data_IF_818052795024
#
_entry.id   IF_818052795024
#
_cell.length_a   1.000
_cell.length_b   1.000
_cell.length_c   1.000
_cell.angle_alpha   90.00
_cell.angle_beta   90.00
_cell.angle_gamma   90.00
#
_symmetry.space_group_name_H-M   'P 1'
#
loop_
_entity.id
_entity.type
_entity.pdbx_description
1 polymer ?
#
# COMPACT_ATOMS: atom_id res chain seq x y z
N UNK A 1 -20.55 15.79 41.15
CA UNK A 1 -20.10 15.12 40.16
C UNK A 1 -19.93 13.42 40.18
N UNK A 2 -20.46 13.13 39.06
CA UNK A 2 -20.61 11.08 38.89
C UNK A 2 -19.64 11.17 38.60
N UNK A 3 -19.08 9.86 39.24
CA UNK A 3 -18.14 8.80 38.94
C UNK A 3 -18.80 7.89 37.83
N UNK A 4 -18.22 8.01 36.38
CA UNK A 4 -18.52 6.86 35.48
C UNK A 4 -17.71 5.83 36.04
N UNK A 5 -18.51 4.31 36.43
CA UNK A 5 -18.55 3.13 36.80
C UNK A 5 -18.17 2.48 34.88
N UNK A 6 -17.21 2.38 34.80
CA UNK A 6 -16.80 1.63 33.44
C UNK A 6 -17.18 0.02 33.60
N UNK A 7 -18.39 -0.57 32.79
CA UNK A 7 -18.84 -1.55 33.10
C UNK A 7 -17.57 -3.13 32.95
N UNK A 8 -17.49 -3.88 33.48
CA UNK A 8 -16.63 -5.00 33.53
C UNK A 8 -17.10 -5.24 32.04
N UNK A 9 -17.97 -5.39 31.51
CA UNK A 9 -18.00 -5.88 29.89
C UNK A 9 -17.61 -5.43 28.75
N UNK A 10 -17.37 -4.27 28.76
CA UNK A 10 -16.35 -3.39 27.87
C UNK A 10 -14.77 -4.05 27.53
N UNK A 11 -14.44 -4.56 28.85
CA UNK A 11 -13.06 -5.48 28.93
C UNK A 11 -13.12 -6.80 28.48
N UNK A 12 -14.04 -7.26 28.42
CA UNK A 12 -14.45 -8.68 27.85
C UNK A 12 -14.02 -8.66 26.07
N UNK A 13 -14.48 -7.62 25.67
CA UNK A 13 -14.88 -7.59 23.93
C UNK A 13 -13.47 -7.25 23.73
N UNK A 14 -12.40 -6.44 24.45
CA UNK A 14 -10.85 -5.95 24.03
C UNK A 14 -10.03 -7.34 23.95
N UNK A 15 -10.25 -8.65 24.11
CA UNK A 15 -9.08 -9.71 24.85
C UNK A 15 -8.93 -10.36 24.15
N UNK A 16 -9.91 -10.85 22.90
CA UNK A 16 -9.41 -11.89 22.34
C UNK A 16 -8.87 -11.12 20.16
N UNK A 17 -9.15 -9.98 20.63
CA UNK A 17 -8.09 -9.52 19.11
C UNK A 17 -6.46 -9.03 19.69
N UNK A 18 -5.66 -9.05 21.04
CA UNK A 18 -4.65 -8.57 21.54
C UNK A 18 -3.99 -10.07 21.70
N UNK A 19 -4.51 -11.06 21.89
CA UNK A 19 -3.39 -12.24 21.59
C UNK A 19 -3.15 -13.28 20.56
N UNK A 20 -3.45 -12.72 19.60
CA UNK A 20 -2.79 -13.48 18.13
C UNK A 20 -1.87 -12.35 17.62
N UNK A 21 -0.95 -11.90 18.62
CA UNK A 21 0.01 -10.92 18.20
C UNK A 21 1.62 -11.46 18.71
N UNK A 22 1.73 -12.83 18.54
CA UNK A 22 3.06 -13.13 18.81
C UNK A 22 2.74 -14.42 17.45
N UNK A 23 3.62 -14.28 16.83
CA UNK A 23 3.69 -15.12 15.56
C UNK A 23 2.99 -14.72 14.13
N UNK A 24 2.91 -13.54 13.80
CA UNK A 24 2.31 -13.07 12.53
C UNK A 24 3.47 -12.48 11.71
N UNK A 25 3.12 -13.04 10.07
CA UNK A 25 4.35 -13.02 9.28
C UNK A 25 4.31 -11.47 8.84
N UNK A 26 5.41 -10.80 8.88
CA UNK A 26 5.82 -9.39 8.82
C UNK A 26 5.24 -8.87 7.87
N UNK A 27 4.46 -7.85 8.21
CA UNK A 27 3.35 -6.97 6.67
C UNK A 27 4.17 -6.63 5.21
N UNK A 28 5.61 -6.58 5.72
CA UNK A 28 6.42 -6.07 4.86
C UNK A 28 6.55 -7.56 4.20
N UNK A 29 6.48 -8.36 4.26
CA UNK A 29 6.85 -10.13 3.67
C UNK A 29 6.20 -10.44 2.57
N UNK A 30 4.94 -9.71 3.34
CA UNK A 30 3.80 -9.98 2.63
C UNK A 30 3.73 -9.41 1.40
N UNK A 31 4.08 -8.16 1.45
CA UNK A 31 4.15 -7.22 0.12
C UNK A 31 5.28 -8.07 -0.79
N UNK A 32 6.11 -8.29 -0.59
CA UNK A 32 7.21 -8.99 -1.22
C UNK A 32 7.06 -10.02 -1.76
N UNK A 33 6.34 -10.78 -1.09
CA UNK A 33 5.98 -12.24 -1.62
C UNK A 33 4.55 -11.93 -2.60
N UNK A 34 4.03 -10.99 -2.22
CA UNK A 34 3.20 -11.09 -3.11
C UNK A 34 3.57 -10.98 -4.68
N UNK A 35 4.57 -9.88 -4.24
CA UNK A 35 5.25 -9.11 -5.98
C UNK A 35 5.62 -10.81 -6.71
N UNK A 36 6.83 -11.52 -5.54
CA UNK A 36 7.05 -12.54 -6.00
C UNK A 36 6.88 -14.00 -6.15
N UNK A 37 5.63 -13.97 -6.10
CA UNK A 37 4.43 -15.09 -6.84
C UNK A 37 4.25 -14.96 -7.97
N UNK A 38 4.43 -13.78 -8.44
CA UNK A 38 4.23 -13.35 -10.12
C UNK A 38 5.76 -12.99 -10.14
N UNK A 39 5.51 -13.22 -12.54
CA UNK A 39 6.37 -12.98 -12.96
C UNK A 39 6.34 -11.17 -13.68
N UNK A 40 7.27 -10.94 -14.58
CA UNK A 40 7.49 -9.66 -15.19
C UNK A 40 5.99 -8.65 -15.45
N UNK A 41 5.30 -10.17 -16.12
CA UNK A 41 4.17 -9.88 -16.94
C UNK A 41 2.81 -10.22 -15.55
N UNK A 42 3.09 -10.31 -14.40
CA UNK A 42 1.97 -10.14 -13.78
C UNK A 42 1.44 -11.48 -13.39
N UNK A 43 2.22 -12.75 -14.06
CA UNK A 43 1.71 -14.00 -14.38
C UNK A 43 2.20 -15.02 -13.18
N UNK A 44 0.72 -16.07 -12.82
CA UNK A 44 1.61 -17.00 -11.55
C UNK A 44 3.05 -17.07 -11.93
N UNK A 45 4.05 -17.66 -10.85
CA UNK A 45 5.44 -17.96 -10.75
C UNK A 45 5.58 -19.21 -9.79
N UNK A 46 5.51 -20.17 -10.11
CA UNK A 46 6.47 -20.96 -9.23
C UNK A 46 7.78 -21.94 -10.28
N UNK A 47 8.73 -22.04 -9.48
CA UNK A 47 8.76 -21.79 -8.03
C UNK A 47 9.16 -20.21 -7.69
N UNK A 48 8.87 -20.07 -6.74
CA UNK A 48 8.57 -18.53 -6.39
C UNK A 48 9.79 -18.31 -4.93
N UNK A 49 10.67 -17.30 -4.86
CA UNK A 49 11.82 -16.99 -4.40
C UNK A 49 10.24 -16.21 -3.13
N UNK A 50 10.65 -16.76 -1.76
CA UNK A 50 9.49 -16.20 -0.74
C UNK A 50 10.55 -15.93 0.53
N UNK A 51 9.88 -15.02 0.98
CA UNK A 51 10.20 -14.76 2.88
C UNK A 51 9.68 -15.63 3.59
N UNK A 52 8.27 -16.35 3.10
CA UNK A 52 7.15 -17.23 4.08
C UNK A 52 7.21 -18.32 3.35
N UNK A 53 6.75 -19.41 3.98
CA UNK A 53 6.46 -20.75 3.49
C UNK A 53 5.03 -20.34 3.12
N UNK A 54 4.86 -20.67 1.22
CA UNK A 54 3.19 -20.11 1.47
C UNK A 54 2.31 -20.83 2.36
N UNK A 55 2.58 -22.44 2.84
CA UNK A 55 1.52 -23.10 3.68
C UNK A 55 1.58 -21.77 5.11
N UNK A 56 2.25 -21.19 5.21
CA UNK A 56 1.84 -20.09 6.52
C UNK A 56 0.91 -19.01 5.86
N UNK A 57 0.34 -19.18 4.83
CA UNK A 57 -0.62 -17.96 4.12
C UNK A 57 -2.01 -19.11 4.42
N UNK A 58 -1.77 -20.52 4.00
CA UNK A 58 -2.64 -20.82 3.88
C UNK A 58 -3.51 -21.74 6.05
N UNK A 59 -2.69 -21.31 6.63
CA UNK A 59 -3.05 -21.43 7.69
C UNK A 59 -2.60 -22.94 8.49
N UNK A 60 -1.74 -22.97 7.72
CA UNK A 60 -1.55 -25.21 7.63
C UNK A 60 0.02 -25.35 8.00
N UNK A 61 0.93 -24.39 7.45
CA UNK A 61 2.39 -23.94 8.02
C UNK A 61 2.77 -23.99 9.43
N UNK A 62 3.76 -24.71 10.11
CA UNK A 62 4.25 -24.04 10.30
C UNK A 62 5.14 -22.82 10.51
N UNK A 63 4.90 -21.80 11.16
CA UNK A 63 5.60 -20.77 11.01
C UNK A 63 7.34 -21.03 11.15
N UNK A 64 7.58 -20.42 9.84
CA UNK A 64 9.14 -20.57 9.33
C UNK A 64 9.62 -21.01 10.20
N UNK A 65 11.03 -21.70 10.36
CA UNK A 65 12.20 -21.82 10.78
C UNK A 65 13.12 -20.18 10.78
N UNK A 66 13.81 -20.22 11.79
CA UNK A 66 14.18 -18.63 11.59
C UNK A 66 14.93 -18.86 10.75
N UNK A 67 14.42 -18.17 9.54
CA UNK A 67 15.55 -18.01 8.20
C UNK A 67 16.80 -16.59 8.41
N UNK A 68 17.77 -16.53 8.60
CA UNK A 68 18.43 -15.50 8.49
C UNK A 68 17.54 -14.01 8.01
N UNK A 69 17.70 -13.13 8.72
CA UNK A 69 16.87 -11.73 7.50
C UNK A 69 17.74 -11.84 6.54
N UNK A 70 16.63 -11.53 5.51
CA UNK A 70 17.04 -11.41 3.92
C UNK A 70 17.68 -13.07 3.20
N UNK A 71 17.39 -13.40 3.53
CA UNK A 71 17.24 -15.39 2.67
C UNK A 71 16.07 -15.44 2.43
N UNK A 72 15.49 -15.33 0.95
CA UNK A 72 14.66 -16.02 0.09
C UNK A 72 14.37 -17.29 0.24
N UNK A 73 13.78 -18.27 0.22
CA UNK A 73 13.80 -19.37 -0.41
C UNK A 73 13.07 -19.89 -1.65
N UNK A 74 13.37 -20.96 -2.47
CA UNK A 74 12.22 -21.06 -4.02
C UNK A 74 11.33 -22.33 -2.77
N UNK A 75 10.27 -21.64 -3.09
CA UNK A 75 8.99 -22.70 -3.10
C UNK A 75 7.88 -23.07 -4.14
N UNK A 76 7.93 -24.60 -4.28
CA UNK A 76 7.24 -24.88 -5.34
C UNK A 76 5.51 -24.02 -4.39
N UNK A 77 4.81 -23.71 -5.40
CA UNK A 77 3.57 -23.24 -5.20
C UNK A 77 2.54 -24.32 -5.91
N UNK A 78 1.72 -24.87 -5.35
CA UNK A 78 0.73 -25.84 -5.83
C UNK A 78 -0.64 -25.33 -6.34
N UNK A 79 -1.05 -24.37 -5.15
CA UNK A 79 -2.34 -23.46 -5.35
C UNK A 79 -1.91 -22.13 -5.37
N UNK A 80 -1.39 -21.48 -6.91
CA UNK A 80 -1.11 -20.16 -6.49
C UNK A 80 -2.37 -18.99 -6.00
N UNK A 81 -3.49 -19.53 -6.44
CA UNK A 81 -5.17 -18.88 -5.86
C UNK A 81 -5.34 -18.50 -4.44
N UNK A 82 -4.79 -19.90 -4.01
CA UNK A 82 -5.20 -20.19 -2.29
C UNK A 82 -3.78 -19.20 -1.60
N UNK A 83 -2.75 -19.00 -2.04
CA UNK A 83 -1.75 -18.81 -1.48
C UNK A 83 -1.50 -17.16 -1.61
N UNK A 84 -2.30 -16.47 -2.65
CA UNK A 84 -2.49 -15.28 -3.08
C UNK A 84 -3.24 -14.76 -1.81
N UNK A 85 -4.73 -15.30 -2.11
CA UNK A 85 -5.83 -14.67 -1.58
C UNK A 85 -5.09 -14.87 0.12
N UNK A 86 -4.77 -15.61 0.91
CA UNK A 86 -4.05 -15.55 1.80
C UNK A 86 -3.25 -14.69 2.40
N UNK A 87 -1.84 -13.95 1.18
CA UNK A 87 -1.18 -13.04 1.24
C UNK A 87 -2.10 -11.61 0.99
N UNK A 88 -3.37 -11.49 0.26
CA UNK A 88 -3.84 -10.16 0.20
C UNK A 88 -4.90 -10.00 1.67
N UNK A 89 -4.84 -10.80 2.39
CA UNK A 89 -5.49 -10.96 3.96
C UNK A 89 -4.52 -10.32 4.93
N UNK A 90 -3.54 -10.63 3.97
CA UNK A 90 -1.84 -10.29 5.10
C UNK A 90 -2.14 -8.48 5.54
N UNK A 91 -2.08 -8.30 3.40
CA UNK A 91 -2.15 -7.14 2.96
C UNK A 91 -3.15 -6.47 3.51
N UNK A 92 -4.15 -6.53 3.58
CA UNK A 92 -5.23 -6.00 4.03
C UNK A 92 -5.13 -5.09 5.39
N UNK A 93 -4.64 -5.81 6.10
CA UNK A 93 -3.80 -5.90 7.70
C UNK A 93 -2.99 -4.93 7.94
N UNK A 94 -2.35 -4.03 6.64
CA UNK A 94 -1.20 -3.32 7.27
C UNK A 94 -2.13 -2.44 7.60
N UNK A 95 -1.44 -1.66 8.15
CA UNK A 95 -2.00 -0.09 9.14
C UNK A 95 -1.25 1.13 8.32
N UNK A 96 -2.60 1.31 7.58
CA UNK A 96 -2.43 2.55 6.87
C UNK A 96 -1.74 3.78 7.03
N UNK A 97 -1.21 4.07 8.46
CA UNK A 97 -0.32 4.65 9.26
C UNK A 97 1.33 4.36 9.20
N UNK A 98 1.73 3.08 8.78
CA UNK A 98 3.02 2.40 8.27
C UNK A 98 3.33 3.45 7.03
N UNK A 99 3.50 4.25 7.36
CA UNK A 99 3.32 5.57 5.58
C UNK A 99 4.42 4.31 4.33
N UNK A 100 5.81 3.59 4.86
CA UNK A 100 6.18 2.93 4.02
C UNK A 100 5.91 1.73 3.52
N UNK A 101 5.10 0.63 4.51
CA UNK A 101 5.00 -0.31 3.70
C UNK A 101 3.32 0.18 3.36
N UNK A 102 2.64 0.78 3.66
CA UNK A 102 0.84 0.83 2.92
C UNK A 102 1.31 1.57 1.57
N UNK A 103 2.65 2.38 1.58
CA UNK A 103 2.29 2.99 0.10
C UNK A 103 3.05 1.52 -0.92
N UNK A 104 4.29 0.83 -0.37
CA UNK A 104 4.96 -0.19 -1.38
C UNK A 104 3.83 -1.25 -1.97
N UNK A 105 2.52 -1.83 -0.62
CA UNK A 105 1.52 -2.26 -0.35
C UNK A 105 0.91 -1.61 -1.65
N UNK A 106 0.16 -0.69 -1.39
CA UNK A 106 -0.94 0.44 -2.77
C UNK A 106 -0.08 -0.12 -4.23
N UNK A 107 1.33 0.47 -4.36
CA UNK A 107 1.79 0.24 -5.23
C UNK A 107 1.76 -1.05 -6.26
N UNK A 108 2.25 -2.64 -5.48
CA UNK A 108 1.85 -3.66 -5.69
C UNK A 108 -0.06 -4.30 -6.35
N UNK A 109 -0.71 -3.40 -5.54
CA UNK A 109 -1.85 -3.96 -5.53
C UNK A 109 -2.86 -3.18 -6.66
N UNK A 110 -2.03 -1.53 -7.10
CA UNK A 110 -2.23 -1.41 -8.03
C UNK A 110 -1.89 -2.03 -9.62
N UNK A 111 -0.68 -2.56 -9.58
CA UNK A 111 -0.48 -3.38 -10.32
C UNK A 111 -1.33 -4.71 -10.83
N UNK A 112 -1.66 -5.85 -9.54
CA UNK A 112 -2.74 -6.50 -9.58
C UNK A 112 -4.05 -5.70 -10.01
N UNK A 113 -4.26 -4.92 -9.48
CA UNK A 113 -5.68 -4.27 -9.90
C UNK A 113 -5.87 -4.18 -11.70
N UNK A 114 -4.22 -3.59 -12.52
CA UNK A 114 -4.61 -3.32 -13.51
C UNK A 114 -4.01 -4.58 -14.52
N UNK A 115 -3.34 -5.28 -13.90
CA UNK A 115 -2.78 -6.07 -14.77
C UNK A 115 -3.15 -8.11 -14.38
N UNK A 116 -3.54 -8.14 -13.18
CA UNK A 116 -3.99 -9.83 -12.87
C UNK A 116 -4.77 -10.32 -14.05
N UNK A 117 -4.54 -11.54 -14.10
CA UNK A 117 -5.52 -12.48 -14.79
C UNK A 117 -7.00 -12.58 -14.66
N UNK A 118 -6.94 -12.40 -12.89
CA UNK A 118 -7.75 -12.89 -12.06
C UNK A 118 -8.91 -12.13 -11.87
N UNK A 119 -9.94 -12.06 -11.74
CA UNK A 119 -11.27 -10.81 -11.27
C UNK A 119 -11.34 -10.52 -9.69
N UNK A 120 -10.94 -11.68 -9.00
CA UNK A 120 -11.32 -12.04 -7.64
C UNK A 120 -10.02 -10.69 -6.99
N UNK A 121 -9.26 -11.06 -7.72
CA UNK A 121 -7.74 -9.83 -7.13
C UNK A 121 -7.52 -8.82 -7.37
N UNK A 122 -8.05 -8.41 -8.62
CA UNK A 122 -8.34 -7.14 -8.95
C UNK A 122 -9.71 -6.12 -7.88
N UNK A 123 -10.48 -7.03 -7.78
CA UNK A 123 -11.67 -6.62 -6.72
C UNK A 123 -11.37 -6.53 -5.59
N UNK A 124 -9.99 -7.33 -4.88
CA UNK A 124 -9.51 -7.57 -3.81
C UNK A 124 -9.05 -6.20 -3.43
N UNK A 125 -8.28 -6.33 -4.76
CA UNK A 125 -6.88 -5.09 -4.72
C UNK A 125 -7.79 -3.76 -4.81
N UNK A 126 -8.89 -3.77 -5.45
CA UNK A 126 -9.68 -2.27 -5.35
C UNK A 126 -10.08 -1.94 -4.31
N UNK A 127 -10.69 -2.97 -3.35
CA UNK A 127 -11.16 -3.02 -2.03
C UNK A 127 -10.05 -2.38 -0.82
N UNK A 128 -9.18 -2.93 -0.86
CA UNK A 128 -7.42 -2.35 -0.31
C UNK A 128 -7.21 -1.31 -0.09
N UNK A 129 -7.16 -1.10 -1.77
CA UNK A 129 -6.88 0.17 -2.06
C UNK A 129 -7.62 1.31 -1.68
N UNK A 130 -8.84 1.16 -1.99
CA UNK A 130 -9.84 2.44 -1.37
C UNK A 130 -9.46 2.38 0.06
N UNK A 131 -9.62 1.17 0.65
CA UNK A 131 -9.10 1.79 2.56
C UNK A 131 -8.03 2.20 3.06
N UNK A 132 -6.91 2.13 2.49
CA UNK A 132 -5.88 3.35 2.12
C UNK A 132 -6.37 4.69 2.19
N UNK A 133 -6.47 4.94 0.52
CA UNK A 133 -6.95 6.15 0.64
C UNK A 133 -8.18 6.94 1.71
N UNK A 134 -9.37 5.83 2.15
CA UNK A 134 -10.14 6.72 2.98
C UNK A 134 -9.21 7.01 3.91
N UNK A 135 -8.87 6.41 4.74
CA UNK A 135 -7.84 6.14 5.89
C UNK A 135 -7.10 7.65 6.03
N UNK A 136 -6.51 7.32 4.74
CA UNK A 136 -5.28 8.82 4.37
C UNK A 136 -5.67 10.10 4.48
N UNK A 137 -7.12 9.88 3.55
CA UNK A 137 -8.08 11.31 3.89
C UNK A 137 -8.53 11.55 4.61
N UNK A 138 -8.67 10.63 5.90
CA UNK A 138 -9.93 11.06 7.27
C UNK A 138 -8.56 11.32 8.26
N UNK A 139 -7.74 10.43 8.16
CA UNK A 139 -7.07 10.56 9.80
C UNK A 139 -5.91 11.81 9.44
N UNK A 140 -4.93 11.87 8.19
CA UNK A 140 -4.03 12.61 8.39
C UNK A 140 -4.64 14.21 7.07
N UNK A 141 -5.99 13.88 6.73
CA UNK A 141 -6.37 15.10 5.79
C UNK A 141 -5.39 14.93 4.27
N UNK A 142 -5.19 13.91 4.15
CA UNK A 142 -4.45 13.99 2.71
C UNK A 142 -5.18 13.92 1.31
N UNK A 143 -5.96 15.54 1.48
CA UNK A 143 -6.21 15.77 0.16
C UNK A 143 -5.81 16.33 -0.63
N UNK A 144 -5.90 15.54 -1.99
CA UNK A 144 -5.19 16.51 -3.25
C UNK A 144 -5.34 18.35 -3.25
N UNK A 145 -4.63 18.76 -3.85
CA UNK A 145 -4.82 20.25 -4.22
C UNK A 145 -6.07 20.67 -4.58
N UNK A 146 -6.29 21.45 -4.30
CA UNK A 146 -7.70 22.33 -4.93
C UNK A 146 -7.28 22.63 -6.47
N UNK A 147 -6.00 22.85 -6.81
CA UNK A 147 -5.79 22.86 -8.39
C UNK A 147 -4.98 21.96 -8.70
N UNK A 148 -5.57 21.42 -10.35
CA UNK A 148 -4.79 20.35 -10.92
C UNK A 148 -3.50 19.80 -10.71
N UNK A 149 -2.29 19.27 -10.77
CA UNK A 149 -1.33 18.81 -10.71
C UNK A 149 -0.45 19.45 -12.21
N UNK A 150 0.19 20.15 -12.79
CA UNK A 150 0.44 20.53 -13.98
C UNK A 150 2.53 19.95 -13.80
N UNK A 151 3.20 19.67 -12.50
CA UNK A 151 4.45 19.60 -12.94
C UNK A 151 4.67 18.61 -13.65
N UNK A 152 6.23 18.46 -14.43
CA UNK A 152 6.97 17.43 -14.79
C UNK A 152 7.34 16.27 -14.00
N UNK A 153 6.46 14.68 -13.87
CA UNK A 153 6.88 13.75 -12.88
C UNK A 153 8.58 13.45 -13.21
N UNK A 154 8.83 13.41 -14.52
CA UNK A 154 10.06 12.93 -14.31
C UNK A 154 11.28 13.50 -13.87
N UNK A 155 10.66 15.30 -13.91
CA UNK A 155 12.08 16.01 -12.99
C UNK A 155 11.28 16.03 -11.57
N UNK A 156 10.24 15.71 -11.19
CA UNK A 156 9.94 15.68 -9.86
C UNK A 156 10.50 14.70 -9.55
N UNK A 157 10.88 13.20 -9.89
CA UNK A 157 11.44 11.97 -9.42
C UNK A 157 12.97 12.06 -9.08
N UNK A 158 13.61 12.55 -10.52
CA UNK A 158 14.52 13.12 -10.22
C UNK A 158 15.01 14.38 -9.21
N UNK A 159 14.18 15.20 -9.02
CA UNK A 159 14.42 16.05 -7.67
C UNK A 159 14.59 15.24 -6.55
N UNK A 160 13.29 14.23 -5.92
CA UNK A 160 13.44 13.03 -5.05
C UNK A 160 14.65 12.43 -4.54
N UNK A 161 14.77 11.86 -5.78
CA UNK A 161 16.18 11.20 -5.67
C UNK A 161 17.48 11.84 -5.67
N UNK A 162 17.59 13.11 -5.71
CA UNK A 162 18.95 14.15 -6.03
C UNK A 162 19.03 14.56 -4.09
N UNK A 163 17.53 14.78 -3.51
CA UNK A 163 17.22 15.45 -2.40
C UNK A 163 17.74 13.78 -1.44
N UNK A 164 17.57 13.13 -2.04
CA UNK A 164 17.49 11.52 -1.02
C UNK A 164 18.79 11.02 -0.58
N UNK A 165 19.58 10.75 -2.07
CA UNK A 165 20.77 10.66 -2.31
C UNK A 165 22.11 11.51 -1.39
N UNK A 166 21.55 12.61 -0.66
CA UNK A 166 22.07 14.15 -0.48
C UNK A 166 21.47 13.74 1.08
N UNK A 167 21.70 11.83 1.75
CA UNK A 167 21.37 12.09 3.32
C UNK A 167 21.94 13.29 4.14
N UNK A 168 22.68 13.33 4.41
CA UNK A 168 24.72 13.27 4.85
C UNK A 168 24.39 15.27 5.37
N UNK A 169 23.29 15.40 4.49
CA UNK A 169 23.65 17.20 3.82
C UNK A 169 23.17 17.67 5.11
N UNK A 170 23.51 18.33 6.03
CA UNK A 170 22.51 19.32 6.69
C UNK A 170 21.18 20.22 6.65
N UNK A 171 21.12 20.52 5.29
CA UNK A 171 19.30 20.90 4.70
C UNK A 171 18.79 19.31 4.13
N UNK A 172 19.14 18.31 4.51
CA UNK A 172 18.75 17.30 4.07
C UNK A 172 16.81 17.03 4.17
N UNK A 173 15.85 17.57 5.24
CA UNK A 173 14.73 17.47 5.67
C UNK A 173 14.23 18.21 4.82
N UNK A 174 15.02 19.64 4.38
CA UNK A 174 14.28 20.66 3.80
C UNK A 174 14.46 20.24 1.98
N UNK A 175 15.37 19.95 1.47
CA UNK A 175 15.57 19.06 0.53
C UNK A 175 14.23 18.27 0.25
N UNK A 176 14.57 17.19 0.85
CA UNK A 176 13.87 16.41 0.81
C UNK A 176 11.98 16.64 0.59
N UNK A 177 11.76 17.23 1.95
CA UNK A 177 10.44 18.48 1.83
C UNK A 177 10.27 18.84 0.32
N UNK A 178 10.85 20.20 -0.04
CA UNK A 178 10.80 20.84 -1.46
C UNK A 178 10.58 19.61 -2.71
N UNK A 179 11.55 18.34 -2.23
CA UNK A 179 11.23 17.33 -3.42
C UNK A 179 9.86 16.65 -3.31
N UNK A 180 9.38 16.33 -2.46
CA UNK A 180 8.17 15.65 -2.34
C UNK A 180 7.18 16.79 -2.56
N UNK A 181 6.84 17.92 -2.26
CA UNK A 181 6.15 19.04 -2.53
C UNK A 181 6.13 19.05 -4.39
N UNK A 182 7.57 19.04 -5.23
CA UNK A 182 7.29 18.79 -6.43
C UNK A 182 6.61 17.46 -7.23
N UNK A 183 6.44 16.56 -6.36
CA UNK A 183 6.43 15.26 -6.69
C UNK A 183 4.26 15.29 -6.34
N UNK A 184 4.07 16.35 -5.34
CA UNK A 184 2.68 16.79 -4.92
C UNK A 184 1.46 17.23 -6.40
N UNK A 185 2.59 18.27 -7.00
CA UNK A 185 2.57 19.44 -7.68
C UNK A 185 2.40 18.69 -9.07
N UNK A 186 3.15 17.40 -9.42
CA UNK A 186 3.76 16.89 -11.07
C UNK A 186 2.46 16.02 -11.09
N UNK A 187 1.81 16.10 -12.59
CA UNK A 187 1.11 15.34 -13.44
C UNK A 187 1.63 13.89 -13.35
N UNK A 188 0.29 13.28 -13.11
CA UNK A 188 0.79 11.88 -12.81
C UNK A 188 -0.70 11.34 -14.36
N UNK A 189 -0.28 10.93 -15.64
CA UNK A 189 -1.39 10.20 -16.36
C UNK A 189 -1.83 9.07 -16.36
N UNK A 190 -0.42 7.61 -15.77
CA UNK A 190 -0.05 6.34 -16.60
C UNK A 190 -0.31 6.25 -14.92
N UNK A 191 -1.02 4.51 -14.24
CA UNK A 191 -0.90 4.41 -13.19
C UNK A 191 -0.43 3.04 -12.98
N UNK A 192 0.46 3.29 -14.22
CA UNK A 192 1.44 2.14 -14.22
C UNK A 192 3.06 2.76 -13.43
N UNK A 193 3.22 4.41 -14.26
CA UNK A 193 3.85 4.98 -13.38
C UNK A 193 3.98 5.48 -12.42
N UNK A 194 2.22 5.79 -11.59
CA UNK A 194 1.99 5.67 -10.52
C UNK A 194 2.42 4.95 -9.52
N UNK A 195 2.48 3.46 -9.90
CA UNK A 195 2.63 2.48 -9.20
C UNK A 195 3.96 2.78 -8.93
N UNK A 196 4.58 2.61 -9.83
CA UNK A 196 6.45 2.89 -9.92
C UNK A 196 6.68 3.47 -8.87
N UNK A 197 6.40 5.24 -9.13
CA UNK A 197 6.49 6.10 -8.07
C UNK A 197 6.09 5.93 -6.55
N UNK A 198 5.16 5.02 -6.24
CA UNK A 198 4.76 4.84 -4.96
C UNK A 198 5.53 3.79 -3.99
N UNK A 199 6.28 2.51 -5.23
CA UNK A 199 7.02 1.61 -4.99
C UNK A 199 8.51 2.30 -4.36
N UNK A 200 9.42 3.41 -5.15
CA UNK A 200 10.32 4.10 -5.40
C UNK A 200 10.31 4.88 -4.05
N UNK A 201 9.31 5.74 -3.88
CA UNK A 201 8.82 6.58 -2.62
C UNK A 201 9.40 5.83 -1.25
N UNK A 202 8.09 4.59 -1.44
CA UNK A 202 8.19 3.80 0.01
C UNK A 202 9.51 3.11 -0.24
N UNK A 203 10.29 2.72 -0.43
CA UNK A 203 11.27 2.27 -0.38
C UNK A 203 12.43 3.12 -0.06
N UNK A 204 12.49 4.64 -0.79
CA UNK A 204 13.06 5.38 -0.13
C UNK A 204 12.69 5.57 1.06
N UNK A 205 11.89 5.86 1.78
CA UNK A 205 11.10 6.57 3.17
C UNK A 205 11.68 4.98 4.27
N UNK A 206 11.37 4.13 3.38
CA UNK A 206 12.02 3.00 4.75
C UNK A 206 13.75 3.13 5.08
N UNK A 207 14.10 3.60 3.94
CA UNK A 207 15.80 4.04 4.13
C UNK A 207 16.06 4.99 4.39
N UNK A 208 15.46 6.04 4.14
CA UNK A 208 15.56 7.32 4.72
C UNK A 208 16.34 7.42 6.11
N UNK A 209 17.63 8.32 6.21
CA UNK A 209 17.77 8.80 7.67
C UNK A 209 16.59 9.63 8.20
N UNK A 210 16.30 9.27 9.59
CA UNK A 210 15.51 10.28 10.84
C UNK A 210 15.80 11.37 11.04
N UNK A 211 15.10 12.23 10.69
CA UNK A 211 13.70 12.66 10.58
C UNK A 211 13.44 12.91 9.41
N UNK A 212 12.39 11.60 8.23
CA UNK A 212 11.75 12.03 7.38
C UNK A 212 10.75 12.95 7.30
N UNK A 213 10.87 13.74 6.73
CA UNK A 213 9.45 15.24 6.47
C UNK A 213 8.31 14.62 5.26
N UNK A 214 7.53 15.03 5.77
CA UNK A 214 6.35 15.03 3.91
C UNK A 214 5.31 13.70 4.46
N UNK A 215 5.23 12.90 5.49
CA UNK A 215 4.29 11.89 5.17
C UNK A 215 2.99 12.44 5.12
N UNK A 216 2.84 13.75 5.02
CA UNK A 216 0.75 14.21 4.26
C UNK A 216 1.04 13.90 2.99
N UNK A 217 2.65 14.28 2.02
CA UNK A 217 2.75 14.59 0.82
C UNK A 217 2.91 13.22 0.66
N UNK A 218 3.59 12.15 0.96
CA UNK A 218 3.48 11.14 0.51
C UNK A 218 2.26 10.43 0.24
N UNK A 219 1.21 10.58 1.16
CA UNK A 219 0.10 10.06 1.80
C UNK A 219 -1.08 10.63 0.75
N UNK A 220 -1.15 11.99 0.26
CA UNK A 220 -1.41 12.59 -0.68
C UNK A 220 -1.40 11.89 -2.48
N UNK A 221 -0.38 11.64 -2.29
CA UNK A 221 0.75 11.64 -3.50
C UNK A 221 -0.28 9.83 -3.81
N UNK A 222 -0.38 8.74 -2.83
CA UNK A 222 -1.10 7.71 -2.59
C UNK A 222 -2.72 7.97 -3.06
N UNK A 223 -3.14 8.92 -2.34
CA UNK A 223 -4.79 9.22 -3.06
C UNK A 223 -4.97 9.22 -4.18
N UNK A 224 -3.56 10.05 -4.48
CA UNK A 224 -4.11 10.45 -6.26
C UNK A 224 -3.41 9.72 -6.84
N UNK A 225 -2.55 8.48 -6.80
CA UNK A 225 -2.53 7.21 -7.45
C UNK A 225 -3.62 6.32 -7.46
N UNK A 226 -3.95 5.98 -6.28
CA UNK A 226 -4.69 5.31 -6.03
C UNK A 226 -6.27 5.58 -7.02
N UNK A 227 -6.95 6.53 -7.26
CA UNK A 227 -8.02 7.17 -7.95
C UNK A 227 -7.69 7.09 -9.11
N UNK A 228 -6.30 7.15 -9.73
CA UNK A 228 -6.09 7.28 -11.02
C UNK A 228 -6.26 5.54 -11.47
N UNK A 229 -6.02 4.81 -10.31
CA UNK A 229 -6.13 3.48 -10.77
C UNK A 229 -7.62 3.05 -11.11
N UNK A 230 -8.12 2.98 -9.99
CA UNK A 230 -9.76 3.09 -10.06
C UNK A 230 -10.27 3.75 -10.67
N UNK A 231 -10.20 5.02 -11.74
CA UNK A 231 -10.16 4.81 -12.46
C UNK A 231 -9.97 4.82 -13.92
N UNK A 232 -8.98 3.96 -13.87
CA UNK A 232 -8.24 2.69 -15.13
C UNK A 232 -8.91 1.40 -15.34
N UNK A 233 -9.75 0.97 -13.72
CA UNK A 233 -10.08 0.05 -13.45
C UNK A 233 -11.67 -0.06 -13.82
N UNK A 234 -12.47 1.43 -14.16
CA UNK A 234 -13.74 1.30 -14.48
C UNK A 234 -14.07 1.19 -15.91
N UNK A 235 -12.19 0.65 -16.98
CA UNK A 235 -12.69 0.01 -17.83
C UNK A 235 -12.42 -1.45 -17.96
N UNK A 236 -12.05 -2.18 -16.95
CA UNK A 236 -12.05 -3.32 -16.94
C UNK A 236 -12.59 -4.47 -17.77
N UNK A 237 -12.11 -5.34 -18.47
CA UNK A 237 -13.09 -6.41 -18.88
C UNK A 237 -14.33 -6.75 -18.56
N UNK A 238 -13.89 -6.60 -16.99
CA UNK A 238 -15.11 -7.48 -15.99
C UNK A 238 -15.84 -6.86 -15.51
N UNK A 239 -16.91 -6.58 -16.04
CA UNK A 239 -18.24 -5.70 -15.13
C UNK A 239 -18.22 -5.63 -13.64
N UNK A 240 -17.92 -6.43 -13.34
CA UNK A 240 -17.99 -6.84 -12.00
C UNK A 240 -17.12 -5.47 -11.18
N UNK A 241 -15.62 -6.15 -11.41
CA UNK A 241 -14.51 -5.16 -11.15
C UNK A 241 -14.33 -3.94 -11.67
N UNK A 242 -15.30 -3.01 -13.00
CA UNK A 242 -15.37 -1.64 -13.72
C UNK A 242 -16.40 -1.34 -12.60
N UNK A 243 -17.38 -1.86 -11.97
CA UNK A 243 -18.52 -1.62 -10.91
C UNK A 243 -17.68 -1.35 -10.26
N UNK A 244 -16.91 -2.44 -9.14
CA UNK A 244 -16.45 -1.94 -8.15
C UNK A 244 -15.28 -1.10 -8.05
N UNK A 245 -14.91 -0.51 -8.91
CA UNK A 245 -13.25 0.32 -9.29
C UNK A 245 -14.31 1.85 -9.07
N UNK A 246 -15.71 1.82 -9.97
CA UNK A 246 -16.35 2.77 -10.01
C UNK A 246 -16.67 3.20 -9.00
N UNK A 247 -17.80 2.38 -8.27
CA UNK A 247 -18.24 2.63 -6.80
C UNK A 247 -17.59 3.30 -5.61
N UNK A 248 -16.15 2.36 -5.66
CA UNK A 248 -15.06 2.90 -4.88
C UNK A 248 -14.63 4.24 -4.92
N UNK A 249 -14.11 4.83 -6.41
CA UNK A 249 -13.89 5.89 -6.40
C UNK A 249 -14.61 6.81 -6.20
N UNK A 250 -16.11 6.94 -6.43
CA UNK A 250 -17.21 7.82 -5.72
C UNK A 250 -17.10 7.74 -4.48
N UNK A 251 -17.11 6.52 -4.25
CA UNK A 251 -16.74 7.02 -2.51
C UNK A 251 -15.84 7.99 -2.24
N UNK A 252 -14.76 7.56 -2.41
CA UNK A 252 -13.12 8.67 -2.08
C UNK A 252 -13.40 9.73 -2.03
N UNK A 253 -14.29 10.18 -3.79
CA UNK A 253 -14.57 11.67 -3.82
C UNK A 253 -15.79 11.96 -3.01
N UNK A 254 -16.75 11.28 -2.77
CA UNK A 254 -17.35 12.07 -1.81
C UNK A 254 -16.39 12.42 -0.57
N UNK A 255 -16.05 11.73 0.22
CA UNK A 255 -14.88 12.10 1.16
C UNK A 255 -13.95 12.72 1.17
N UNK A 256 -13.13 13.08 -0.56
CA UNK A 256 -12.88 14.50 -0.72
C UNK A 256 -13.72 15.87 -0.06
N UNK A 257 -15.12 15.49 -0.71
CA UNK A 257 -16.09 16.82 -0.74
C UNK A 257 -16.30 17.11 0.46
N UNK A 258 -16.45 15.98 1.49
CA UNK A 258 -16.85 16.56 2.76
C UNK A 258 -16.11 17.58 3.55
N UNK A 259 -16.95 18.85 4.14
CA UNK A 259 -16.04 19.68 5.23
C UNK A 259 -15.41 19.02 5.82
N UNK A 260 -14.41 19.97 6.38
CA UNK A 260 -13.07 19.40 6.99
C UNK A 260 -13.96 19.60 8.64
N UNK A 261 -14.27 18.08 9.42
CA UNK A 261 -14.75 18.46 11.17
C UNK A 261 -13.90 19.21 11.97
#
# INVERSE_FOLDING_TARGET
MPRLALSPWLLALAVPVLALAACSVSPSNAVYDFAAIHDGQWRPRSPAQLTTDPQVYLGSGKDTPDFRVGEMESFEIADHRAVERGILQRIAAIPPSDVGVALEAAAYLMVALLHDDFADTRLQSAAVLSQFAAFWIERVGARPAAQPPQGDLAAAVAAYDAATAAARAPDYAARVGAALEQVDQARIDDPTAAALLLAGMARRYRTAPQPVTGDAVLQRTGVRAVLLALEHGEADPDPEVAAACRERRALILKHLAAPQP
#
